data_IF_095119181635
#
_entry.id   IF_095119181635
#
_cell.length_a   1.000
_cell.length_b   1.000
_cell.length_c   1.000
_cell.angle_alpha   90.00
_cell.angle_beta   90.00
_cell.angle_gamma   90.00
#
_symmetry.space_group_name_H-M   'P 1'
#
loop_
_entity.id
_entity.type
_entity.pdbx_description
1 polymer ?
#
# COMPACT_ATOMS: atom_id res chain seq x y z
N UNK A 1 20.06 29.25 11.18
CA UNK A 1 20.61 28.34 10.67
C UNK A 1 20.70 26.86 11.45
N UNK A 2 20.10 26.99 12.99
CA UNK A 2 19.51 25.69 13.66
C UNK A 2 18.50 25.59 13.15
N UNK A 3 17.69 26.51 12.91
CA UNK A 3 16.32 25.66 11.70
C UNK A 3 16.50 24.97 10.93
N UNK A 4 17.43 25.51 10.25
CA UNK A 4 17.74 24.61 8.50
C UNK A 4 18.16 23.11 9.10
N UNK A 5 19.19 22.58 9.72
CA UNK A 5 19.31 21.26 10.04
C UNK A 5 18.56 21.06 10.76
N UNK A 6 17.71 21.54 11.60
CA UNK A 6 16.78 20.84 12.67
C UNK A 6 15.87 20.82 11.69
N UNK A 7 15.35 20.90 10.26
CA UNK A 7 14.73 20.91 9.53
C UNK A 7 15.03 19.49 8.50
N UNK A 8 16.20 19.58 8.59
CA UNK A 8 17.11 18.34 7.07
C UNK A 8 16.93 16.86 8.65
N UNK A 9 17.15 17.35 9.96
CA UNK A 9 17.62 16.00 10.82
C UNK A 9 15.85 15.29 10.95
N UNK A 10 14.70 16.50 11.17
CA UNK A 10 13.42 16.11 11.17
C UNK A 10 12.57 15.83 10.34
N UNK A 11 13.37 15.44 8.77
CA UNK A 11 12.48 15.32 7.71
C UNK A 11 11.42 13.75 7.87
N UNK A 12 9.86 14.06 8.27
CA UNK A 12 9.42 13.08 8.61
C UNK A 12 8.52 12.77 7.16
N UNK A 13 8.57 11.73 6.68
CA UNK A 13 7.48 11.11 5.55
C UNK A 13 6.38 10.68 6.15
N UNK A 14 5.09 11.27 5.64
CA UNK A 14 3.73 10.46 5.93
C UNK A 14 2.99 9.03 5.10
N UNK A 15 2.64 8.65 6.01
CA UNK A 15 2.15 7.61 5.47
C UNK A 15 0.42 7.02 5.79
N UNK A 16 -0.04 6.85 4.84
CA UNK A 16 -1.87 6.40 5.43
C UNK A 16 -1.53 4.88 6.18
N UNK A 17 -1.88 4.78 7.07
CA UNK A 17 -1.87 3.26 7.89
C UNK A 17 -2.79 2.72 7.23
N UNK A 18 -3.32 1.76 6.81
CA UNK A 18 -4.31 0.55 6.57
C UNK A 18 -4.62 -0.24 7.37
N UNK A 19 -5.36 -1.62 7.29
CA UNK A 19 -5.33 -2.85 7.77
C UNK A 19 -5.34 -3.55 6.80
N UNK A 20 -4.76 -4.56 6.91
CA UNK A 20 -5.42 -6.24 5.83
C UNK A 20 -5.22 -7.01 7.16
N UNK A 21 -6.33 -7.73 6.86
CA UNK A 21 -6.80 -8.81 8.35
C UNK A 21 -6.08 -8.00 9.60
N UNK A 22 -5.75 -8.51 10.74
CA UNK A 22 -4.57 -8.10 11.84
C UNK A 22 -3.92 -7.30 11.58
N UNK A 23 -3.25 -7.19 11.13
CA UNK A 23 -2.33 -6.65 10.70
C UNK A 23 -2.23 -5.34 10.23
N UNK A 24 -1.63 -4.16 10.84
CA UNK A 24 -1.71 -2.57 10.36
C UNK A 24 -0.21 -2.58 9.44
N UNK A 25 -0.85 -1.91 7.91
CA UNK A 25 0.21 -1.36 6.97
C UNK A 25 0.44 0.16 6.79
N UNK A 26 2.03 0.41 6.05
CA UNK A 26 1.66 2.27 6.06
C UNK A 26 1.83 1.95 4.10
N UNK A 27 1.57 3.42 3.91
CA UNK A 27 1.71 3.17 2.27
C UNK A 27 2.02 4.89 2.03
N UNK A 28 3.21 4.93 1.86
CA UNK A 28 3.76 6.36 1.50
C UNK A 28 2.84 7.53 1.07
N UNK A 29 2.36 8.40 1.62
CA UNK A 29 1.46 8.85 0.43
C UNK A 29 1.45 9.53 -0.18
N UNK A 30 3.23 10.09 -0.53
CA UNK A 30 3.57 10.65 -2.15
C UNK A 30 2.89 9.21 -3.21
N UNK A 31 2.32 8.35 -2.78
CA UNK A 31 2.03 7.82 -3.95
C UNK A 31 0.56 7.40 -4.28
N UNK A 32 0.07 8.28 -2.98
CA UNK A 32 -1.84 8.23 -3.18
C UNK A 32 -2.42 9.38 -4.49
N UNK A 33 -3.00 9.09 -5.36
CA UNK A 33 -3.91 9.79 -5.70
C UNK A 33 -4.96 9.89 -5.43
N UNK A 34 -5.69 9.07 -4.54
CA UNK A 34 -7.08 8.84 -4.23
C UNK A 34 -7.43 7.72 -3.49
N UNK A 35 -8.63 8.01 -2.25
CA UNK A 35 -9.19 7.00 -1.75
C UNK A 35 -10.70 6.92 -1.91
N UNK A 36 -10.73 5.52 -2.50
CA UNK A 36 -12.51 5.98 -2.41
C UNK A 36 -13.06 4.45 -2.00
N UNK A 37 -14.25 4.86 -2.50
CA UNK A 37 -15.27 3.55 -1.41
C UNK A 37 -15.14 2.78 -2.37
N UNK A 38 -14.91 1.10 -2.18
CA UNK A 38 -15.46 0.08 -3.21
C UNK A 38 -17.08 0.08 -4.02
N UNK A 39 -16.51 0.19 -5.37
CA UNK A 39 -17.17 0.41 -6.71
C UNK A 39 -17.19 -1.12 -6.92
N UNK A 40 -18.55 -1.39 -8.32
CA UNK A 40 -18.20 -2.42 -9.11
C UNK A 40 -17.04 -2.37 -9.67
N UNK A 41 -16.78 -4.03 -9.28
CA UNK A 41 -15.33 -4.04 -10.49
C UNK A 41 -15.67 -4.56 -11.56
N UNK A 42 -15.21 -4.62 -12.93
CA UNK A 42 -15.26 -5.49 -13.90
C UNK A 42 -14.10 -6.40 -14.17
N UNK A 43 -14.42 -8.15 -14.11
CA UNK A 43 -13.22 -8.92 -14.33
C UNK A 43 -13.09 -8.63 -15.71
N UNK A 44 -11.39 -9.66 -15.73
CA UNK A 44 -10.80 -9.48 -17.08
C UNK A 44 -10.39 -10.69 -17.15
N UNK A 45 -10.71 -11.40 -18.19
CA UNK A 45 -10.39 -12.66 -18.82
C UNK A 45 -8.82 -12.90 -18.56
N UNK A 46 -8.21 -14.39 -18.24
CA UNK A 46 -6.81 -14.07 -18.01
C UNK A 46 -6.53 -13.69 -17.71
N UNK A 47 -6.28 -13.05 -16.64
CA UNK A 47 -5.48 -12.02 -15.73
C UNK A 47 -4.79 -12.52 -14.73
N UNK A 48 -3.93 -12.67 -14.25
CA UNK A 48 -3.45 -12.96 -12.72
C UNK A 48 -4.05 -12.97 -11.67
N UNK A 49 -4.10 -13.86 -10.84
CA UNK A 49 -5.44 -14.12 -9.79
C UNK A 49 -5.00 -12.61 -8.79
N UNK A 50 -4.53 -12.56 -8.17
CA UNK A 50 -4.54 -11.06 -7.54
C UNK A 50 -4.87 -9.79 -8.53
N UNK A 51 -5.06 -9.84 -10.12
CA UNK A 51 -5.82 -8.82 -10.32
C UNK A 51 -7.51 -9.14 -10.52
N UNK A 52 -8.08 -8.31 -10.08
CA UNK A 52 -9.95 -7.93 -9.61
C UNK A 52 -10.17 -8.17 -10.93
N UNK A 53 -9.63 -6.75 -11.46
CA UNK A 53 -10.25 -6.27 -12.42
C UNK A 53 -10.09 -5.00 -12.69
N UNK A 54 -11.38 -3.87 -13.47
CA UNK A 54 -11.59 -2.42 -13.62
C UNK A 54 -12.43 -2.27 -13.25
N UNK A 55 -11.93 -0.65 -13.09
CA UNK A 55 -13.10 0.04 -12.04
C UNK A 55 -12.99 1.63 -13.42
N UNK A 56 -14.15 2.00 -13.36
CA UNK A 56 -14.31 3.44 -14.33
C UNK A 56 -14.23 4.65 -13.02
N UNK A 57 -13.81 5.39 -13.26
CA UNK A 57 -13.28 6.13 -12.07
C UNK A 57 -13.58 7.91 -13.00
N UNK A 58 -14.15 8.61 -12.77
CA UNK A 58 -14.70 9.39 -13.24
C UNK A 58 -14.10 9.64 -15.35
N UNK A 59 -14.46 8.54 -15.53
CA UNK A 59 -14.27 8.15 -17.17
C UNK A 59 -12.93 7.42 -17.51
N UNK A 60 -11.99 7.53 -16.57
CA UNK A 60 -10.89 6.85 -16.79
C UNK A 60 -10.83 5.22 -15.94
N UNK A 61 -10.33 4.47 -16.59
CA UNK A 61 -10.32 3.05 -16.69
C UNK A 61 -8.82 2.84 -15.65
N UNK A 62 -9.41 2.14 -14.28
CA UNK A 62 -8.61 2.03 -13.39
C UNK A 62 -8.79 0.93 -12.97
N UNK A 63 -7.16 0.27 -13.68
CA UNK A 63 -6.84 -2.02 -12.58
C UNK A 63 -7.16 -1.70 -11.77
N UNK A 64 -7.49 -2.39 -10.72
CA UNK A 64 -7.57 -2.91 -9.25
C UNK A 64 -6.84 -4.35 -9.11
N UNK A 65 -6.11 -4.47 -8.16
CA UNK A 65 -5.73 -5.82 -7.69
C UNK A 65 -6.13 -5.84 -6.15
N UNK A 66 -5.62 -7.11 -5.78
CA UNK A 66 -5.78 -7.63 -4.66
C UNK A 66 -4.42 -7.81 -3.47
N UNK A 67 -4.35 -6.74 -2.53
CA UNK A 67 -3.35 -6.85 -1.95
C UNK A 67 -3.00 -8.06 -1.07
N UNK A 68 -4.01 -8.49 -0.62
CA UNK A 68 -3.64 -9.92 -0.35
C UNK A 68 -3.24 -11.13 -1.30
N UNK A 69 -4.19 -11.33 -2.51
CA UNK A 69 -3.88 -12.06 -3.44
C UNK A 69 -1.99 -11.80 -3.33
N UNK A 70 -2.17 -10.90 -3.89
CA UNK A 70 -0.80 -10.48 -4.15
C UNK A 70 0.72 -10.82 -3.08
N UNK A 71 0.34 -10.69 -1.67
CA UNK A 71 1.31 -11.36 -0.57
C UNK A 71 0.51 -12.41 -0.34
N UNK A 72 -0.01 -13.60 -1.07
CA UNK A 72 -0.87 -14.66 -0.90
C UNK A 72 -1.34 -15.36 0.73
N UNK A 73 -2.16 -14.03 0.51
CA UNK A 73 -2.77 -14.49 1.68
C UNK A 73 -4.50 -14.70 1.11
N UNK A 74 -5.14 -15.10 2.14
CA UNK A 74 -6.78 -15.18 1.85
C UNK A 74 -7.20 -14.04 0.48
N UNK A 75 -8.01 -14.22 -0.08
CA UNK A 75 -9.12 -13.10 -1.04
C UNK A 75 -9.78 -12.65 0.20
N UNK A 76 -9.95 -11.03 -0.80
CA UNK A 76 -10.72 -10.09 -0.20
C UNK A 76 -11.74 -10.67 0.33
N UNK A 77 -12.89 -9.88 1.56
CA UNK A 77 -13.61 -9.82 1.84
C UNK A 77 -14.06 -8.30 2.35
N UNK A 78 -15.35 -8.14 1.29
CA UNK A 78 -15.31 -6.72 1.24
C UNK A 78 -16.95 -6.50 2.43
N UNK A 79 -16.05 -5.02 3.11
CA UNK A 79 -16.86 -4.68 4.07
C UNK A 79 -17.48 -3.02 3.70
N UNK A 80 -18.61 -1.99 4.66
CA UNK A 80 -18.41 -0.89 4.83
C UNK A 80 -17.10 -0.54 4.78
N UNK A 81 -15.96 -0.92 5.45
CA UNK A 81 -15.03 -0.48 5.71
C UNK A 81 -14.26 -0.50 4.41
N UNK A 82 -13.99 -1.36 4.06
CA UNK A 82 -12.98 -1.51 2.72
C UNK A 82 -13.50 -0.03 1.73
N UNK A 83 -11.87 -0.43 1.25
CA UNK A 83 -12.05 0.92 0.49
C UNK A 83 -11.07 0.88 -0.66
N UNK A 84 -10.77 1.09 -1.74
CA UNK A 84 -9.49 1.63 -2.64
C UNK A 84 -8.74 2.42 -2.77
N UNK A 85 -7.31 2.15 -2.51
CA UNK A 85 -6.26 3.54 -2.72
C UNK A 85 -5.72 3.20 -4.36
N UNK A 86 -6.48 4.38 -4.88
CA UNK A 86 -5.81 4.84 -6.32
C UNK A 86 -4.17 5.39 -5.97
N UNK A 87 -3.24 4.47 -6.42
CA UNK A 87 -1.54 4.77 -6.59
C UNK A 87 -1.40 5.26 -7.76
N UNK A 88 -0.54 6.47 -7.85
CA UNK A 88 0.15 7.27 -8.80
C UNK A 88 1.82 6.33 -9.32
N UNK A 89 1.88 5.72 -10.24
CA UNK A 89 2.75 4.84 -10.69
C UNK A 89 3.58 5.73 -11.74
N UNK A 90 4.59 6.34 -11.36
CA UNK A 90 5.61 6.61 -12.64
C UNK A 90 5.62 5.09 -13.67
N UNK A 91 5.12 5.82 -14.76
CA UNK A 91 5.51 5.26 -16.08
C UNK A 91 4.36 4.33 -15.83
N UNK A 92 3.63 4.11 -15.05
CA UNK A 92 2.13 3.14 -15.20
C UNK A 92 0.72 3.26 -15.11
N UNK A 93 0.70 4.89 -14.76
CA UNK A 93 -0.26 5.13 -14.46
C UNK A 93 -0.98 4.89 -12.93
N UNK A 94 -2.27 5.24 -13.38
CA UNK A 94 -3.17 4.34 -11.87
C UNK A 94 -3.53 3.38 -11.85
N UNK A 95 -2.98 2.72 -10.47
CA UNK A 95 -3.88 1.17 -9.90
C UNK A 95 -4.39 1.39 -8.64
N UNK A 96 -5.45 1.16 -8.87
CA UNK A 96 -6.14 0.73 -7.25
C UNK A 96 -5.51 -0.69 -6.43
N UNK A 97 -5.14 -0.80 -5.59
CA UNK A 97 -5.40 -1.15 -4.32
C UNK A 97 -6.56 -2.01 -3.16
N UNK A 98 -6.94 -2.53 -3.29
CA UNK A 98 -8.00 -3.22 -2.52
C UNK A 98 -7.39 -2.97 -0.42
N UNK A 99 -7.72 -2.21 0.22
CA UNK A 99 -7.54 -2.62 1.44
C UNK A 99 -8.79 -2.39 2.24
N UNK A 100 -8.76 -3.54 3.81
CA UNK A 100 -9.88 -3.71 4.49
C UNK A 100 -10.51 -2.26 5.16
N UNK A 101 -9.67 -1.87 5.26
CA UNK A 101 -9.87 -0.38 6.45
C UNK A 101 -8.71 0.58 6.20
N UNK A 102 -9.12 2.09 6.44
CA UNK A 102 -7.85 3.26 6.13
C UNK A 102 -8.12 3.54 7.77
N UNK A 103 -6.95 3.79 8.30
CA UNK A 103 -7.01 4.19 10.01
C UNK A 103 -6.82 5.31 10.11
N UNK A 104 -5.34 5.90 9.50
CA UNK A 104 -4.99 7.23 9.84
C UNK A 104 -3.79 7.41 8.90
N UNK A 105 -3.21 8.99 9.18
CA UNK A 105 -2.16 9.69 8.60
C UNK A 105 -1.33 9.31 9.74
N UNK A 106 -0.31 9.04 9.81
CA UNK A 106 1.10 9.15 10.58
C UNK A 106 2.36 9.70 9.76
N UNK A 107 2.76 10.19 10.65
CA UNK A 107 3.97 11.10 10.29
C UNK A 107 5.04 10.19 11.31
N UNK A 108 6.63 9.77 10.16
CA UNK A 108 7.66 8.95 10.69
C UNK A 108 8.95 9.33 10.38
N UNK A 109 9.40 9.62 10.99
CA UNK A 109 10.94 10.43 10.96
C UNK A 109 11.59 8.94 10.76
N UNK A 110 13.25 9.15 10.05
CA UNK A 110 14.17 8.00 9.83
C UNK A 110 14.02 7.16 11.32
N UNK A 111 14.80 8.18 12.42
CA UNK A 111 14.92 6.88 13.60
C UNK A 111 13.38 6.34 14.00
N UNK A 112 12.20 6.42 13.36
CA UNK A 112 10.78 5.67 14.11
C UNK A 112 11.22 4.74 12.76
N UNK A 113 12.09 4.46 11.57
CA UNK A 113 11.79 3.23 10.97
C UNK A 113 13.02 2.80 10.53
N UNK A 114 12.75 1.01 11.35
CA UNK A 114 13.19 0.19 11.11
C UNK A 114 13.28 -0.24 9.53
N UNK A 115 14.90 -0.63 8.81
CA UNK A 115 14.28 -1.04 7.58
C UNK A 115 14.76 -2.37 7.84
N UNK A 116 13.98 -3.57 6.96
CA UNK A 116 13.86 -4.81 6.94
C UNK A 116 14.95 -5.25 5.90
N UNK A 117 16.09 -5.40 6.40
CA UNK A 117 17.23 -6.35 5.94
C UNK A 117 16.99 -7.69 6.11
N UNK A 118 15.98 -8.46 6.34
CA UNK A 118 16.37 -10.00 6.40
C UNK A 118 15.39 -10.68 5.72
N UNK A 119 16.77 -11.46 5.68
CA UNK A 119 16.30 -12.57 4.33
C UNK A 119 15.19 -13.66 4.59
N UNK A 120 14.35 -13.02 4.51
CA UNK A 120 12.87 -14.07 4.64
C UNK A 120 12.78 -14.68 3.65
N UNK A 121 12.38 -16.16 3.90
CA UNK A 121 11.68 -16.39 2.62
C UNK A 121 10.14 -16.62 2.73
N UNK A 122 9.56 -15.57 3.60
CA UNK A 122 7.84 -15.31 3.67
C UNK A 122 7.76 -14.32 2.18
N UNK A 123 7.06 -14.87 1.49
CA UNK A 123 6.73 -14.30 0.38
C UNK A 123 6.13 -12.36 0.73
N UNK A 124 4.91 -12.46 1.68
CA UNK A 124 4.73 -11.17 2.33
C UNK A 124 6.20 -10.15 2.59
N UNK A 125 7.26 -10.81 3.45
CA UNK A 125 7.70 -9.86 3.74
C UNK A 125 8.91 -9.36 2.23
N UNK A 126 8.60 -9.83 0.99
CA UNK A 126 9.12 -9.18 -0.36
C UNK A 126 8.49 -7.49 -0.25
N UNK A 127 7.59 -7.54 -0.01
CA UNK A 127 6.64 -6.38 -0.58
C UNK A 127 7.06 -5.26 1.15
N UNK A 128 7.27 -5.71 2.06
CA UNK A 128 7.61 -4.79 2.88
C UNK A 128 9.07 -4.18 2.66
N UNK A 129 9.44 -2.72 3.28
CA UNK A 129 10.99 -2.03 3.21
C UNK A 129 11.55 -1.65 4.48
N UNK A 130 10.27 -1.76 5.86
CA UNK A 130 10.11 -1.32 6.83
C UNK A 130 9.41 -1.68 8.12
N UNK A 131 9.78 -1.46 9.02
CA UNK A 131 9.11 -1.46 10.07
C UNK A 131 9.11 -0.10 10.94
N UNK A 132 7.93 0.76 10.75
CA UNK A 132 7.73 2.27 11.33
C UNK A 132 7.23 1.98 12.29
N UNK A 133 7.56 3.23 13.76
CA UNK A 133 6.77 2.84 14.86
C UNK A 133 6.68 3.75 15.43
N UNK A 134 4.55 3.80 15.79
CA UNK A 134 4.06 5.01 16.03
C UNK A 134 3.12 4.84 17.34
N UNK A 135 4.33 5.46 17.95
CA UNK A 135 3.72 5.32 19.66
C UNK A 135 3.76 3.35 20.19
N UNK A 136 2.84 3.30 20.44
CA UNK A 136 2.61 1.42 20.70
C UNK A 136 2.43 0.49 19.32
N UNK A 137 2.50 1.27 18.06
CA UNK A 137 2.17 0.51 16.98
C UNK A 137 3.35 0.50 16.09
N UNK A 138 3.54 -0.89 15.55
CA UNK A 138 4.08 -1.11 14.44
C UNK A 138 3.57 -1.65 13.48
N UNK A 139 3.96 -0.28 11.85
CA UNK A 139 3.09 -1.07 11.21
C UNK A 139 4.14 -0.91 10.12
N UNK A 140 3.63 -2.12 9.60
CA UNK A 140 4.68 -2.58 8.23
C UNK A 140 4.62 -1.73 6.87
N UNK A 141 5.83 -1.12 6.82
CA UNK A 141 6.03 -0.05 5.49
C UNK A 141 6.03 -0.77 4.01
N UNK A 142 4.88 -0.60 2.73
CA UNK A 142 4.77 -0.99 1.78
C UNK A 142 5.75 -0.95 1.01
N UNK A 143 6.43 -1.51 0.49
CA UNK A 143 7.62 -1.24 -1.38
C UNK A 143 6.91 -1.18 -1.95
N UNK A 144 5.50 -0.04 -2.97
CA UNK A 144 5.31 -0.14 -3.47
C UNK A 144 5.23 -0.44 -4.60
N UNK A 145 6.61 -0.19 -5.15
CA UNK A 145 7.64 -0.85 -6.48
C UNK A 145 7.34 -2.03 -6.67
N UNK A 146 7.44 -2.67 -5.46
CA UNK A 146 7.08 -4.29 -5.71
C UNK A 146 5.77 -4.81 -5.51
N UNK A 147 5.09 -3.97 -4.78
CA UNK A 147 3.31 -4.65 -5.08
C UNK A 147 3.29 -4.38 -6.52
N UNK A 148 3.37 -3.18 -7.05
CA UNK A 148 2.91 -2.77 -8.46
C UNK A 148 3.26 -3.52 -9.79
N UNK A 149 4.67 -4.11 -9.15
CA UNK A 149 5.52 -5.58 -10.30
C UNK A 149 4.67 -5.85 -10.55
N UNK A 150 4.37 -6.37 -12.01
CA UNK A 150 3.96 -7.30 -12.63
C UNK A 150 4.27 -8.94 -12.49
N UNK A 151 5.72 -8.81 -12.38
CA UNK A 151 6.26 -10.16 -12.87
C UNK A 151 6.03 -10.75 -11.98
N UNK A 152 5.65 -12.31 -12.11
CA UNK A 152 5.29 -13.47 -11.60
C UNK A 152 6.20 -13.69 -10.86
N UNK A 153 6.77 -13.83 -9.84
CA UNK A 153 7.94 -14.57 -9.40
C UNK A 153 8.06 -15.85 -9.15
N UNK A 154 8.06 -16.33 -10.28
CA UNK A 154 7.15 -18.09 -10.46
C UNK A 154 8.97 -18.54 -10.45
#
# INVERSE_FOLDING_TARGET
MAEQLETVENIRKQYIVVKIGSEQYGIDISYIDNIVRMQKITRVPKAQEYFKGIINLRGEIVPVMSIRLKMGLEDDTFTSASRIIILKIEDKGALGVIVDEVCEVVNLSEDQIENNNINSNHVKDTFINGIGTSGDQLISLFEINAIVDEKDNT
#
